data_IF_437540139332
#
_entry.id   IF_437540139332
#
_cell.length_a   1.000
_cell.length_b   1.000
_cell.length_c   1.000
_cell.angle_alpha   90.00
_cell.angle_beta   90.00
_cell.angle_gamma   90.00
#
_symmetry.space_group_name_H-M   'P 1'
#
loop_
_entity.id
_entity.type
_entity.pdbx_description
1 polymer ?
#
# COMPACT_ATOMS: atom_id res chain seq x y z
N UNK A 1 37.78 52.80 -0.13
CA UNK A 1 36.87 51.88 0.18
C UNK A 1 37.00 50.63 -0.48
N UNK A 2 36.97 49.79 -1.02
CA UNK A 2 36.44 48.43 -1.74
C UNK A 2 35.91 47.66 -1.17
N UNK A 3 34.99 47.07 -1.76
CA UNK A 3 33.77 46.28 -1.79
C UNK A 3 34.05 45.05 -2.78
N UNK A 4 34.11 43.67 -2.05
CA UNK A 4 33.90 42.55 -3.12
C UNK A 4 32.95 42.09 -2.99
N UNK A 5 31.75 42.06 -4.34
CA UNK A 5 30.57 41.67 -4.87
C UNK A 5 30.72 40.37 -4.54
N UNK A 6 29.95 39.68 -3.66
CA UNK A 6 29.68 38.01 -3.24
C UNK A 6 28.48 37.65 -4.06
N UNK A 7 29.09 36.94 -4.95
CA UNK A 7 28.17 36.52 -5.80
C UNK A 7 28.10 35.03 -5.54
N UNK A 8 27.15 35.17 -4.51
CA UNK A 8 26.13 33.63 -4.37
C UNK A 8 25.45 33.00 -5.05
N UNK A 9 26.35 32.13 -5.88
CA UNK A 9 25.66 30.86 -7.17
C UNK A 9 24.39 30.21 -6.51
N UNK A 10 23.53 29.99 -6.69
CA UNK A 10 22.37 29.68 -6.65
C UNK A 10 22.89 28.04 -7.10
N UNK A 11 23.16 27.19 -6.33
CA UNK A 11 23.30 25.54 -7.04
C UNK A 11 22.21 25.04 -6.74
N UNK A 12 21.14 25.10 -8.35
CA UNK A 12 20.36 24.47 -8.71
C UNK A 12 20.25 22.90 -8.28
N UNK A 13 19.41 22.51 -6.80
CA UNK A 13 19.77 20.78 -6.76
C UNK A 13 18.87 20.19 -7.55
N UNK A 14 18.89 19.76 -8.52
CA UNK A 14 17.85 18.77 -9.79
C UNK A 14 17.25 17.39 -8.16
N UNK A 15 16.15 17.15 -8.66
CA UNK A 15 15.24 16.28 -7.43
C UNK A 15 15.31 15.02 -8.34
N UNK A 16 16.74 13.81 -7.73
CA UNK A 16 16.25 12.90 -7.85
C UNK A 16 15.34 11.99 -7.81
N UNK A 17 14.76 11.73 -9.04
CA UNK A 17 12.96 10.70 -9.34
C UNK A 17 13.89 9.57 -9.04
N UNK A 18 13.57 8.81 -7.57
CA UNK A 18 13.93 7.65 -7.07
C UNK A 18 13.00 6.74 -8.14
N UNK A 19 13.76 6.08 -9.15
CA UNK A 19 13.35 4.61 -10.04
C UNK A 19 12.51 3.92 -8.87
N UNK A 20 11.14 3.87 -8.49
CA UNK A 20 10.73 3.31 -7.65
C UNK A 20 10.21 2.04 -8.63
N UNK A 21 10.26 0.44 -7.87
CA UNK A 21 9.83 -0.45 -9.42
C UNK A 21 8.13 -0.29 -9.04
N UNK A 22 7.91 -0.31 -10.51
CA UNK A 22 6.27 -0.50 -10.95
C UNK A 22 6.01 -1.86 -10.73
N UNK A 23 4.94 -1.19 -9.42
CA UNK A 23 4.24 -1.87 -8.81
C UNK A 23 3.00 -2.46 -9.41
N UNK A 24 3.33 -3.63 -10.50
CA UNK A 24 1.95 -3.95 -11.21
C UNK A 24 1.20 -4.50 -10.04
N UNK A 25 -0.20 -4.19 -9.90
CA UNK A 25 -1.28 -4.77 -9.49
C UNK A 25 -2.45 -5.08 -9.94
N UNK A 26 -2.38 -6.32 -10.17
CA UNK A 26 -3.30 -7.40 -10.84
C UNK A 26 -4.22 -7.32 -10.26
N UNK A 27 -5.49 -6.25 -10.63
CA UNK A 27 -6.72 -5.91 -10.16
C UNK A 27 -8.03 -6.85 -11.00
N UNK A 28 -7.80 -8.95 -9.76
CA UNK A 28 -8.26 -9.57 -10.78
C UNK A 28 -9.45 -10.44 -9.58
N UNK A 29 -10.07 -11.22 -10.10
CA UNK A 29 -10.77 -12.45 -9.12
C UNK A 29 -9.60 -12.84 -8.20
N UNK A 30 -8.94 -13.40 -9.13
CA UNK A 30 -7.46 -14.61 -8.75
C UNK A 30 -7.35 -14.15 -7.15
N UNK A 31 -6.52 -12.45 -7.68
CA UNK A 31 -5.83 -11.90 -6.25
C UNK A 31 -6.54 -11.58 -5.75
N UNK A 32 -8.12 -11.56 -5.59
CA UNK A 32 -8.76 -11.14 -4.47
C UNK A 32 -8.59 -12.85 -3.73
N UNK A 33 -8.88 -14.24 -4.59
CA UNK A 33 -9.02 -15.29 -3.78
C UNK A 33 -7.41 -15.40 -3.28
N UNK A 34 -6.30 -15.09 -3.94
CA UNK A 34 -4.83 -15.56 -2.97
C UNK A 34 -5.44 -14.46 -1.83
N UNK A 35 -5.54 -13.11 -1.87
CA UNK A 35 -5.40 -12.65 -0.40
C UNK A 35 -6.41 -13.11 0.85
N UNK A 36 -7.70 -13.47 0.48
CA UNK A 36 -8.64 -14.65 1.14
C UNK A 36 -7.92 -15.24 2.00
N UNK A 37 -7.45 -16.02 1.22
CA UNK A 37 -6.56 -17.33 1.42
C UNK A 37 -5.28 -16.98 2.79
N UNK A 38 -4.76 -15.72 2.41
CA UNK A 38 -3.57 -15.78 3.37
C UNK A 38 -4.26 -15.37 4.85
N UNK A 39 -5.34 -14.37 4.45
CA UNK A 39 -6.23 -13.87 5.80
C UNK A 39 -6.50 -15.71 6.73
N UNK A 40 -7.41 -16.27 5.58
CA UNK A 40 -7.78 -17.32 6.36
C UNK A 40 -6.36 -18.64 6.89
N UNK A 41 -5.24 -17.90 6.57
CA UNK A 41 -3.97 -18.69 7.30
C UNK A 41 -2.98 -17.90 8.40
N UNK A 42 -4.00 -17.06 9.33
CA UNK A 42 -3.48 -16.23 9.98
C UNK A 42 -4.36 -16.48 11.38
N UNK A 43 -3.86 -17.45 12.16
CA UNK A 43 -4.45 -17.46 13.65
C UNK A 43 -4.39 -16.09 14.16
N UNK A 44 -5.64 -16.50 15.23
CA UNK A 44 -5.86 -14.70 16.14
C UNK A 44 -5.76 -13.57 15.03
N UNK A 45 -6.34 -13.59 13.78
CA UNK A 45 -6.75 -11.89 13.32
C UNK A 45 -7.69 -11.32 14.54
N UNK A 46 -7.63 -10.36 14.51
CA UNK A 46 -8.39 -9.91 15.52
C UNK A 46 -9.93 -9.34 14.77
N UNK A 47 -10.83 -9.02 15.52
CA UNK A 47 -12.40 -8.39 14.67
C UNK A 47 -12.29 -7.59 13.66
N UNK A 48 -11.45 -6.59 14.06
CA UNK A 48 -11.02 -5.46 12.61
C UNK A 48 -11.17 -5.98 11.77
N UNK A 49 -9.95 -7.13 11.42
CA UNK A 49 -8.99 -7.56 10.47
C UNK A 49 -10.59 -7.97 9.69
N UNK A 50 -11.11 -8.98 10.62
CA UNK A 50 -12.13 -10.02 9.98
C UNK A 50 -13.33 -9.12 9.16
N UNK A 51 -13.87 -8.35 10.24
CA UNK A 51 -14.16 -6.99 9.63
C UNK A 51 -13.89 -6.61 8.22
N UNK A 52 -12.82 -6.19 7.94
CA UNK A 52 -12.34 -5.38 6.74
C UNK A 52 -12.05 -6.47 5.26
N UNK A 53 -11.59 -8.09 5.99
CA UNK A 53 -12.02 -9.17 5.22
C UNK A 53 -13.16 -9.39 4.47
N UNK A 54 -13.86 -9.57 5.28
CA UNK A 54 -15.87 -9.42 4.86
C UNK A 54 -16.09 -8.68 3.84
N UNK A 55 -15.83 -7.26 3.88
CA UNK A 55 -16.56 -6.39 3.25
C UNK A 55 -15.24 -6.34 1.92
N UNK A 56 -13.99 -6.54 2.23
CA UNK A 56 -13.28 -6.61 0.84
C UNK A 56 -13.43 -8.01 0.25
N UNK A 57 -13.91 -9.14 0.36
CA UNK A 57 -14.82 -9.89 -0.17
C UNK A 57 -15.96 -9.74 -0.72
N UNK A 58 -16.69 -8.65 -0.01
CA UNK A 58 -18.08 -8.50 -0.59
C UNK A 58 -17.49 -7.84 -1.98
N UNK A 59 -16.49 -6.59 -1.97
CA UNK A 59 -16.39 -5.88 -2.84
C UNK A 59 -15.92 -6.71 -3.85
N UNK A 60 -14.97 -7.69 -3.79
CA UNK A 60 -14.70 -8.24 -5.06
C UNK A 60 -15.81 -9.19 -6.00
N UNK A 61 -16.61 -9.75 -4.77
CA UNK A 61 -17.88 -10.75 -5.43
C UNK A 61 -18.91 -9.62 -6.30
N UNK A 62 -18.74 -8.68 -6.04
CA UNK A 62 -19.76 -7.18 -6.52
C UNK A 62 -18.65 -6.94 -8.10
N UNK A 63 -17.58 -7.44 -8.23
CA UNK A 63 -16.71 -6.91 -9.30
C UNK A 63 -15.90 -5.93 -8.95
N UNK A 64 -15.89 -5.22 -7.85
CA UNK A 64 -14.71 -3.71 -7.50
C UNK A 64 -13.25 -4.13 -6.84
N UNK A 65 -12.67 -5.22 -8.33
CA UNK A 65 -11.55 -5.66 -7.51
C UNK A 65 -10.54 -4.52 -6.64
N UNK A 66 -10.21 -3.56 -7.74
CA UNK A 66 -9.16 -2.50 -6.74
C UNK A 66 -9.77 -2.36 -5.57
N UNK A 67 -11.17 -2.29 -4.96
CA UNK A 67 -11.77 -1.04 -3.80
C UNK A 67 -10.91 -2.66 -2.80
N UNK A 68 -11.70 -4.22 -3.13
CA UNK A 68 -11.83 -5.00 -2.68
C UNK A 68 -10.35 -5.39 -2.28
N UNK A 69 -9.32 -5.47 -3.37
CA UNK A 69 -7.78 -6.00 -2.76
C UNK A 69 -7.41 -5.06 -1.77
N UNK A 70 -7.65 -3.17 -1.84
CA UNK A 70 -7.26 -2.02 -1.51
C UNK A 70 -7.70 -2.96 0.09
N UNK A 71 -8.57 -3.16 0.67
CA UNK A 71 -9.32 -3.38 1.95
C UNK A 71 -8.74 -4.76 2.65
N UNK A 72 -8.68 -6.20 1.64
CA UNK A 72 -8.22 -6.83 1.80
C UNK A 72 -6.70 -6.69 2.42
N UNK A 73 -5.92 -6.29 1.54
CA UNK A 73 -4.70 -5.96 1.95
C UNK A 73 -4.55 -4.96 3.47
N UNK A 74 -5.10 -4.26 3.30
CA UNK A 74 -5.59 -3.37 5.07
C UNK A 74 -5.82 -4.70 6.31
N UNK A 75 -6.84 -5.81 5.66
CA UNK A 75 -7.26 -6.61 6.73
C UNK A 75 -6.08 -7.53 7.35
N UNK A 76 -5.19 -7.78 5.99
CA UNK A 76 -3.87 -8.51 6.29
C UNK A 76 -2.85 -7.53 7.24
N UNK A 77 -2.54 -6.18 6.86
CA UNK A 77 -2.17 -5.31 7.95
C UNK A 77 -2.47 -5.14 9.41
N UNK A 78 -3.93 -5.51 9.69
CA UNK A 78 -4.30 -5.31 10.35
C UNK A 78 -4.23 -6.35 11.37
N UNK A 79 -4.24 -7.78 10.86
CA UNK A 79 -3.94 -9.11 11.66
C UNK A 79 -2.52 -9.19 11.97
N UNK A 80 -1.41 -8.59 10.77
CA UNK A 80 -0.15 -8.56 11.49
C UNK A 80 0.45 -6.86 11.93
N UNK A 81 -0.39 -6.51 13.54
CA UNK A 81 0.43 -5.88 14.06
C UNK A 81 1.91 -5.72 14.06
N UNK A 82 2.44 -4.54 13.63
CA UNK A 82 4.05 -4.15 13.94
C UNK A 82 4.55 -4.31 14.75
N UNK A 83 5.20 -5.30 15.10
CA UNK A 83 5.79 -5.52 16.57
C UNK A 83 6.11 -7.24 17.35
N UNK A 84 5.76 -8.56 16.56
CA UNK A 84 6.39 -9.61 16.63
C UNK A 84 7.93 -9.22 17.05
#
# INVERSE_FOLDING_TARGET
MRLPSLLFGVALAAPAIADQPLRVTTDSPEYCGLLAARLTAQPAADAQAMALAAEGLRLCDSGHFRTGIAKLRRAIRAAHPPGG
#
